data_IF_206448450140
#
_entry.id   IF_206448450140
#
_cell.length_a   1.000
_cell.length_b   1.000
_cell.length_c   1.000
_cell.angle_alpha   90.00
_cell.angle_beta   90.00
_cell.angle_gamma   90.00
#
_symmetry.space_group_name_H-M   'P 1'
#
loop_
_entity.id
_entity.type
_entity.pdbx_description
1 polymer ?
#
# COMPACT_ATOMS: atom_id res chain seq x y z
N UNK A 1 -4.30 -4.48 14.86
CA UNK A 1 -4.78 -3.13 14.08
C UNK A 1 -5.02 -3.80 12.67
N UNK A 2 -5.81 -3.44 11.80
CA UNK A 2 -6.60 -4.48 10.52
C UNK A 2 -5.86 -4.49 9.29
N UNK A 3 -4.95 -3.57 8.95
CA UNK A 3 -4.52 -2.81 7.78
C UNK A 3 -3.64 -3.88 7.34
N UNK A 4 -2.95 -4.77 7.90
CA UNK A 4 -1.99 -5.50 7.37
C UNK A 4 -1.84 -6.74 6.91
N UNK A 5 -1.63 -7.21 5.73
CA UNK A 5 -1.60 -8.53 5.21
C UNK A 5 -2.31 -8.41 3.93
N UNK A 6 -2.94 -7.25 3.62
CA UNK A 6 -4.23 -7.41 2.76
C UNK A 6 -3.30 -7.68 1.10
N UNK A 7 -3.60 -7.64 0.30
CA UNK A 7 -3.30 -8.16 -1.25
C UNK A 7 -4.48 -6.47 -1.56
N UNK A 8 -3.51 -5.68 -1.84
CA UNK A 8 -4.41 -4.20 -3.17
C UNK A 8 -3.61 -3.88 -4.02
N UNK A 9 -4.48 -3.13 -4.75
CA UNK A 9 -4.06 -2.66 -6.21
C UNK A 9 -4.29 -0.87 -5.60
N UNK A 10 -2.75 -0.12 -5.97
CA UNK A 10 -3.27 1.05 -5.73
C UNK A 10 -3.07 2.30 -7.04
N UNK A 11 -4.18 2.85 -7.06
CA UNK A 11 -4.13 4.09 -8.40
C UNK A 11 -3.19 4.95 -8.26
N UNK A 12 -1.61 4.81 -8.11
CA UNK A 12 -1.17 5.80 -8.20
C UNK A 12 0.24 5.82 -8.63
N UNK A 13 0.67 7.46 -9.51
CA UNK A 13 1.33 6.98 -10.38
C UNK A 13 2.12 6.05 -11.37
N UNK A 14 0.89 5.41 -12.17
CA UNK A 14 0.93 4.06 -13.09
C UNK A 14 0.06 2.76 -12.61
N UNK A 15 0.41 2.94 -11.20
CA UNK A 15 -0.68 1.87 -10.83
C UNK A 15 0.35 1.01 -9.94
N UNK A 16 0.18 0.17 -8.86
CA UNK A 16 0.72 -0.97 -8.14
C UNK A 16 0.38 -1.83 -7.17
N UNK A 17 0.54 -2.89 -7.38
CA UNK A 17 0.00 -4.32 -6.48
C UNK A 17 1.02 -4.52 -5.53
N UNK A 18 0.26 -4.96 -4.17
CA UNK A 18 1.23 -5.61 -3.15
C UNK A 18 0.94 -6.08 -2.04
N UNK A 19 0.99 -5.94 -1.31
CA UNK A 19 0.61 -6.76 0.16
C UNK A 19 0.62 -5.64 1.45
N UNK A 20 -0.29 -4.88 1.80
CA UNK A 20 -0.33 -3.88 2.91
C UNK A 20 0.78 -4.41 4.25
N UNK A 21 1.66 -3.40 4.48
CA UNK A 21 2.81 -3.35 5.37
C UNK A 21 2.06 -2.84 6.80
N UNK A 22 1.39 -1.63 6.68
CA UNK A 22 0.72 -1.14 7.99
C UNK A 22 0.83 0.17 7.38
N UNK A 23 0.97 1.01 8.51
CA UNK A 23 1.33 2.64 8.35
C UNK A 23 2.44 2.85 8.81
N UNK A 24 3.40 4.41 8.47
CA UNK A 24 4.26 4.64 8.43
C UNK A 24 4.19 5.37 10.02
N UNK A 25 5.48 5.81 10.61
CA UNK A 25 5.11 7.12 12.07
C UNK A 25 4.40 8.15 11.14
N UNK A 26 3.90 8.63 10.37
CA UNK A 26 3.11 9.75 9.58
C UNK A 26 1.66 8.91 9.41
N UNK A 27 1.42 8.15 9.48
CA UNK A 27 0.15 7.45 8.89
C UNK A 27 -0.20 7.05 7.57
N UNK A 28 0.65 7.32 7.01
CA UNK A 28 0.56 6.76 5.30
C UNK A 28 0.81 5.17 5.27
N UNK A 29 -0.06 4.38 4.35
CA UNK A 29 0.12 3.16 4.04
C UNK A 29 1.29 3.00 3.66
N UNK A 30 1.62 1.71 3.81
CA UNK A 30 3.12 0.88 3.26
C UNK A 30 2.64 -0.01 3.07
N UNK A 31 2.89 -0.43 1.64
CA UNK A 31 2.89 -1.48 0.64
C UNK A 31 3.67 -2.17 0.39
N UNK A 32 4.53 -3.77 0.77
CA UNK A 32 5.37 -4.37 -0.19
C UNK A 32 4.89 -4.86 -1.36
N UNK A 33 5.49 -3.84 -2.19
CA UNK A 33 6.07 -4.69 -3.72
C UNK A 33 6.54 -5.89 -4.17
N UNK A 34 7.00 -6.51 -4.84
CA UNK A 34 8.24 -7.16 -5.40
C UNK A 34 9.59 -6.70 -5.58
N UNK A 35 9.92 -4.62 -5.66
CA UNK A 35 10.84 -3.67 -5.57
C UNK A 35 11.01 -2.91 -4.46
N UNK A 36 9.90 -3.68 -3.17
CA UNK A 36 10.37 -3.09 -2.07
C UNK A 36 9.52 -2.39 -1.43
N UNK A 37 9.07 -1.73 -0.19
CA UNK A 37 8.21 -1.04 0.26
C UNK A 37 7.80 0.17 -0.35
N UNK A 38 6.51 0.54 -0.84
CA UNK A 38 6.42 1.75 -1.54
C UNK A 38 5.39 2.33 -0.51
N UNK A 39 5.07 3.35 0.04
CA UNK A 39 4.50 4.65 0.73
C UNK A 39 3.38 5.32 -0.38
N UNK A 40 1.94 4.85 0.08
CA UNK A 40 1.07 5.72 -0.74
C UNK A 40 0.40 6.92 0.30
N UNK A 41 1.04 8.13 -1.15
CA UNK A 41 0.85 9.37 -0.44
C UNK A 41 -0.44 9.92 -0.42
N UNK A 42 -1.17 9.45 -2.31
CA UNK A 42 -2.25 9.56 -2.45
C UNK A 42 -2.46 8.32 -3.80
N UNK A 43 -3.83 8.10 -3.41
CA UNK A 43 -4.45 7.29 -4.46
C UNK A 43 -5.71 6.53 -4.10
N UNK A 44 -5.97 5.73 -5.07
CA UNK A 44 -7.58 4.94 -4.57
C UNK A 44 -6.82 3.49 -4.49
N UNK A 45 -6.63 2.95 -3.16
CA UNK A 45 -6.53 1.73 -2.54
C UNK A 45 -7.36 0.61 -2.70
N UNK A 46 -7.53 -0.48 -3.62
CA UNK A 46 -9.05 -1.33 -3.67
C UNK A 46 -7.80 -2.20 -3.43
N UNK A 47 -8.69 -3.10 -2.41
CA UNK A 47 -8.57 -4.74 -2.02
C UNK A 47 -9.19 -5.58 -3.53
N UNK A 48 -8.26 -6.87 -3.44
CA UNK A 48 -8.22 -7.87 -4.37
C UNK A 48 -8.69 -8.84 -3.91
#
# INVERSE_FOLDING_TARGET
>A
SSVRGRVVSVEENGGFEGTTAGLDSRGFLQVRTSTGVRTVLSGTVRLI
#
